data_IF_746056795087
#
_entry.id   IF_746056795087
#
_cell.length_a   1.000
_cell.length_b   1.000
_cell.length_c   1.000
_cell.angle_alpha   90.00
_cell.angle_beta   90.00
_cell.angle_gamma   90.00
#
_symmetry.space_group_name_H-M   'P 1'
#
loop_
_entity.id
_entity.type
_entity.pdbx_description
1 polymer ?
#
# COMPACT_ATOMS: atom_id res chain seq x y z
N UNK A 1 72.59 40.05 4.63
CA UNK A 1 71.46 40.69 3.89
C UNK A 1 70.15 39.48 3.53
N UNK A 2 69.33 40.15 4.40
CA UNK A 2 68.37 38.81 5.53
C UNK A 2 66.63 38.79 4.56
N UNK A 3 66.20 37.37 4.02
CA UNK A 3 65.12 37.03 3.16
C UNK A 3 64.08 36.93 4.68
N UNK A 4 63.11 37.55 4.23
CA UNK A 4 61.75 37.08 4.88
C UNK A 4 60.95 37.86 3.96
N UNK A 5 60.35 36.93 2.81
CA UNK A 5 58.71 36.76 2.96
C UNK A 5 57.84 36.22 3.79
N UNK A 6 56.69 37.09 4.71
CA UNK A 6 55.28 35.98 4.91
C UNK A 6 54.02 37.04 5.76
N UNK A 7 53.04 36.52 4.35
CA UNK A 7 51.80 36.30 4.89
C UNK A 7 51.24 37.45 5.98
N UNK A 8 50.07 37.57 5.15
CA UNK A 8 48.88 37.48 5.82
C UNK A 8 47.93 38.31 4.85
N UNK A 9 47.24 37.94 3.47
CA UNK A 9 46.01 38.46 2.85
C UNK A 9 44.70 37.53 3.55
N UNK A 10 44.27 38.15 4.37
CA UNK A 10 42.88 37.23 5.63
C UNK A 10 41.41 37.44 4.47
N UNK A 11 41.28 36.91 3.14
CA UNK A 11 40.19 36.78 2.60
C UNK A 11 39.83 35.44 1.67
N UNK A 12 38.69 34.79 2.10
CA UNK A 12 38.22 33.62 1.42
C UNK A 12 37.77 32.51 2.22
N UNK A 13 37.13 32.66 3.13
CA UNK A 13 36.57 31.35 3.96
C UNK A 13 34.66 31.72 4.32
N UNK A 14 34.57 33.04 2.93
CA UNK A 14 32.87 33.10 3.05
C UNK A 14 31.96 32.77 1.94
N UNK A 15 33.11 31.78 0.94
CA UNK A 15 32.39 30.88 -0.49
C UNK A 15 31.72 29.77 0.36
N UNK A 16 31.81 29.39 1.18
CA UNK A 16 31.31 27.53 0.45
C UNK A 16 30.07 27.08 1.85
N UNK A 17 29.52 27.93 1.91
CA UNK A 17 28.02 27.92 2.99
C UNK A 17 26.59 28.20 2.32
N UNK A 18 26.68 28.91 1.39
CA UNK A 18 25.34 29.15 0.30
C UNK A 18 25.03 27.55 -0.28
N UNK A 19 25.65 26.71 -0.28
CA UNK A 19 24.76 25.27 -1.03
C UNK A 19 24.62 24.50 -0.28
N UNK A 20 24.23 24.88 1.07
CA UNK A 20 24.22 23.22 1.40
C UNK A 20 21.77 23.48 2.02
N UNK A 21 21.49 24.58 1.58
CA UNK A 21 19.66 24.95 2.36
C UNK A 21 19.03 24.64 1.43
N UNK A 22 19.40 23.76 0.33
CA UNK A 22 17.87 23.42 -0.59
C UNK A 22 17.81 21.34 -0.22
N UNK A 23 18.50 20.66 1.20
CA UNK A 23 17.71 19.47 1.52
C UNK A 23 16.59 19.29 2.67
N UNK A 24 15.67 18.80 1.92
CA UNK A 24 14.40 18.03 2.62
C UNK A 24 13.59 18.99 3.09
N UNK A 25 12.45 19.39 2.16
CA UNK A 25 11.65 19.65 2.70
C UNK A 25 10.74 18.17 2.38
N UNK A 26 10.69 17.41 2.91
CA UNK A 26 10.01 16.36 3.11
C UNK A 26 8.01 16.39 3.45
N UNK A 27 7.20 16.18 2.77
CA UNK A 27 5.86 16.50 3.54
C UNK A 27 5.64 15.42 4.37
N UNK A 28 5.36 15.79 5.54
CA UNK A 28 5.21 15.32 6.67
C UNK A 28 3.91 14.94 6.37
N UNK A 29 3.87 14.16 6.07
CA UNK A 29 2.60 12.94 5.59
C UNK A 29 2.02 12.68 7.68
N UNK A 30 1.05 13.88 7.37
CA UNK A 30 0.11 13.88 8.64
C UNK A 30 -0.64 12.06 9.06
N UNK A 31 0.17 11.67 10.17
CA UNK A 31 -0.24 10.41 10.69
C UNK A 31 -1.84 10.89 10.77
N UNK A 32 -2.45 10.30 9.98
CA UNK A 32 -3.94 9.95 10.28
C UNK A 32 -3.72 9.35 11.70
N UNK A 33 -5.18 9.81 12.38
CA UNK A 33 -4.99 9.65 13.63
C UNK A 33 -5.53 7.88 13.78
N UNK A 34 -4.54 7.03 14.87
CA UNK A 34 -5.02 5.58 14.56
C UNK A 34 -6.15 5.06 14.50
N UNK A 35 -6.49 4.41 13.59
CA UNK A 35 -8.13 4.16 13.51
C UNK A 35 -7.99 2.77 14.45
N UNK A 36 -9.30 3.03 15.45
CA UNK A 36 -9.43 1.81 15.51
C UNK A 36 -9.28 0.56 15.02
N UNK A 37 -8.72 -0.32 15.43
CA UNK A 37 -8.95 -1.98 14.64
C UNK A 37 -9.77 -2.56 14.48
N UNK A 38 -11.41 -2.34 15.43
CA UNK A 38 -12.21 -2.82 15.35
C UNK A 38 -13.12 -2.31 14.34
N UNK A 39 -12.89 -1.97 13.92
CA UNK A 39 -13.55 -1.04 12.66
C UNK A 39 -12.85 -1.86 10.99
N UNK A 40 -12.03 -2.28 10.97
CA UNK A 40 -11.09 -3.06 9.82
C UNK A 40 -12.46 -3.49 9.34
N UNK A 41 -12.56 -5.11 10.12
CA UNK A 41 -13.68 -5.87 9.14
C UNK A 41 -14.96 -4.99 8.16
N UNK A 42 -15.17 -4.10 8.63
CA UNK A 42 -16.81 -3.30 7.99
C UNK A 42 -15.96 -2.69 7.03
N UNK A 43 -14.64 -1.98 7.14
CA UNK A 43 -14.37 -1.29 6.44
C UNK A 43 -13.94 -2.11 4.86
N UNK A 44 -12.70 -3.19 5.27
CA UNK A 44 -12.42 -4.27 4.28
C UNK A 44 -13.64 -4.95 3.54
N UNK A 45 -15.20 -4.65 4.22
CA UNK A 45 -16.41 -5.35 3.47
C UNK A 45 -16.36 -3.99 2.30
N UNK A 46 -16.91 -3.20 3.10
CA UNK A 46 -17.19 -1.98 2.16
C UNK A 46 -16.38 -2.16 0.63
N UNK A 47 -14.77 -1.97 1.03
CA UNK A 47 -14.35 -2.19 -0.34
C UNK A 47 -14.51 -3.19 -0.93
N UNK A 48 -14.48 -4.32 -0.87
CA UNK A 48 -14.74 -5.53 -1.28
C UNK A 48 -16.05 -5.67 -1.79
N UNK A 49 -17.20 -5.20 -1.21
CA UNK A 49 -18.39 -5.16 -2.10
C UNK A 49 -18.55 -4.18 -3.13
N UNK A 50 -17.99 -2.84 -2.72
CA UNK A 50 -17.50 -1.78 -4.31
C UNK A 50 -16.54 -3.02 -5.34
N UNK A 51 -15.90 -3.44 -4.57
CA UNK A 51 -14.71 -3.75 -5.91
C UNK A 51 -15.22 -5.07 -6.78
N UNK A 52 -15.73 -6.35 -5.63
CA UNK A 52 -16.05 -7.25 -6.38
C UNK A 52 -16.59 -7.48 -7.52
N UNK A 53 -18.23 -6.81 -7.62
CA UNK A 53 -19.03 -6.70 -8.65
C UNK A 53 -17.92 -6.17 -10.06
N UNK A 54 -17.41 -4.90 -9.91
CA UNK A 54 -16.69 -4.04 -10.75
C UNK A 54 -15.18 -4.87 -11.17
N UNK A 55 -14.78 -6.33 -10.68
CA UNK A 55 -13.90 -7.46 -10.71
C UNK A 55 -14.38 -8.13 -11.75
N UNK A 56 -16.01 -8.30 -11.75
CA UNK A 56 -16.45 -9.75 -12.45
C UNK A 56 -16.87 -8.95 -13.64
N UNK A 57 -17.34 -7.97 -13.68
CA UNK A 57 -17.53 -6.96 -14.77
C UNK A 57 -16.35 -7.04 -15.77
N UNK A 58 -14.89 -6.88 -15.35
CA UNK A 58 -13.97 -6.80 -16.19
C UNK A 58 -13.92 -8.49 -16.48
N UNK A 59 -13.83 -9.36 -16.09
CA UNK A 59 -12.93 -10.59 -16.33
C UNK A 59 -14.27 -11.08 -17.12
N UNK A 60 -15.63 -10.68 -17.36
CA UNK A 60 -16.37 -11.12 -18.54
C UNK A 60 -16.10 -10.08 -19.62
N UNK A 61 -15.49 -8.93 -19.46
CA UNK A 61 -15.63 -7.97 -20.85
C UNK A 61 -14.05 -8.26 -21.41
N UNK A 62 -13.46 -9.38 -20.59
CA UNK A 62 -11.55 -9.85 -20.77
C UNK A 62 -10.84 -8.41 -20.41
N UNK A 63 -11.30 -6.99 -20.03
CA UNK A 63 -10.53 -5.92 -19.64
C UNK A 63 -9.64 -6.00 -18.52
N UNK A 64 -8.21 -5.82 -19.09
CA UNK A 64 -6.91 -6.69 -18.45
C UNK A 64 -6.68 -4.94 -17.94
N UNK A 65 -6.88 -3.52 -18.23
CA UNK A 65 -6.63 -2.26 -17.97
C UNK A 65 -7.28 -2.01 -16.76
N UNK A 66 -8.36 -2.84 -16.02
CA UNK A 66 -9.50 -2.59 -15.19
C UNK A 66 -8.46 -2.94 -13.85
N UNK A 67 -7.22 -4.17 -13.85
CA UNK A 67 -6.87 -4.62 -12.85
C UNK A 67 -5.06 -3.43 -12.58
N UNK A 68 -4.64 -2.20 -13.25
CA UNK A 68 -3.99 -1.73 -13.15
C UNK A 68 -4.63 -0.29 -11.90
N UNK A 69 -5.88 -0.11 -12.26
CA UNK A 69 -6.48 1.10 -11.38
C UNK A 69 -6.77 0.01 -10.18
N UNK A 70 -7.41 -1.06 -10.48
CA UNK A 70 -7.71 -1.93 -8.72
C UNK A 70 -6.49 -1.84 -8.36
N UNK A 71 -5.63 -2.66 -8.50
CA UNK A 71 -4.26 -2.40 -7.81
C UNK A 71 -4.02 -1.32 -7.11
N UNK A 72 -3.89 -0.15 -7.57
CA UNK A 72 -3.87 1.04 -6.99
C UNK A 72 -4.76 1.43 -6.16
N UNK A 73 -5.88 1.58 -6.23
CA UNK A 73 -6.94 0.78 -4.97
C UNK A 73 -6.95 0.36 -3.73
N UNK A 74 -6.73 -0.81 -4.58
CA UNK A 74 -6.13 -2.24 -3.16
C UNK A 74 -4.88 -1.39 -2.33
N UNK A 75 -4.14 -0.86 -3.23
CA UNK A 75 -2.73 -0.69 -2.31
C UNK A 75 -2.82 0.35 -1.29
N UNK A 76 -3.67 1.60 -1.79
CA UNK A 76 -3.84 3.08 -1.20
C UNK A 76 -5.14 2.68 -0.03
N UNK A 77 -5.89 1.68 -0.39
CA UNK A 77 -6.72 0.82 1.27
C UNK A 77 -6.05 -0.08 1.94
N UNK A 78 -4.87 -0.97 1.70
CA UNK A 78 -4.11 -1.42 2.62
C UNK A 78 -2.93 -0.93 3.01
N UNK A 79 -2.76 0.93 3.02
CA UNK A 79 -1.54 1.75 3.43
C UNK A 79 -2.49 2.46 4.08
N UNK A 80 -3.97 2.74 4.04
CA UNK A 80 -4.31 3.45 5.02
C UNK A 80 -4.71 2.91 6.46
N UNK A 81 -4.77 1.32 6.32
CA UNK A 81 -4.69 0.27 7.09
C UNK A 81 -3.11 0.08 7.76
N UNK A 82 -2.36 0.52 7.47
CA UNK A 82 -1.09 -0.14 7.62
C UNK A 82 -0.53 -1.66 7.18
N UNK A 83 -1.03 -2.39 6.68
CA UNK A 83 -0.97 -3.36 6.14
C UNK A 83 -0.36 -3.85 5.02
N UNK A 84 0.01 -2.96 4.53
CA UNK A 84 0.57 -2.97 2.75
C UNK A 84 2.38 -3.26 3.23
N UNK A 85 2.92 -2.22 3.61
CA UNK A 85 4.93 -2.42 3.96
C UNK A 85 4.89 -2.94 4.85
N UNK A 86 4.24 -2.63 5.77
CA UNK A 86 4.14 -3.38 7.50
C UNK A 86 3.67 -4.40 7.50
N UNK A 87 3.78 -5.50 8.58
CA UNK A 87 2.25 -5.82 9.22
C UNK A 87 1.67 -5.02 10.22
N UNK A 88 0.69 -4.93 10.19
CA UNK A 88 -0.33 -4.32 11.28
C UNK A 88 -0.22 -5.79 11.87
N UNK A 89 0.26 -5.50 13.56
CA UNK A 89 -0.17 -6.51 14.41
C UNK A 89 -1.56 -6.32 14.77
N UNK A 90 -1.85 -4.84 15.01
CA UNK A 90 -3.52 -5.04 15.23
C UNK A 90 -4.64 -5.50 14.56
N UNK A 91 -4.43 -5.94 13.53
CA UNK A 91 -4.88 -6.31 12.55
C UNK A 91 -5.06 -7.69 12.27
N UNK A 92 -4.32 -8.82 13.37
CA UNK A 92 -3.68 -9.78 13.32
C UNK A 92 -5.34 -11.13 13.42
N UNK A 93 -6.10 -10.30 14.44
CA UNK A 93 -7.66 -11.37 14.63
C UNK A 93 -8.45 -10.84 13.56
N UNK A 94 -8.19 -9.74 12.60
CA UNK A 94 -8.58 -9.96 10.90
C UNK A 94 -8.19 -10.42 9.84
N UNK A 95 -7.14 -11.90 9.83
CA UNK A 95 -6.21 -12.21 8.87
C UNK A 95 -7.54 -12.53 7.68
N UNK A 96 -8.13 -12.87 8.00
CA UNK A 96 -9.22 -12.86 7.22
C UNK A 96 -9.32 -11.77 6.10
N UNK A 97 -9.76 -10.75 6.55
CA UNK A 97 -10.31 -9.61 5.84
C UNK A 97 -8.83 -9.11 4.87
N UNK A 98 -7.56 -8.92 5.84
CA UNK A 98 -6.09 -8.82 5.12
C UNK A 98 -5.93 -9.44 4.05
N UNK A 99 -5.79 -10.54 4.37
CA UNK A 99 -6.11 -11.79 2.86
C UNK A 99 -7.03 -11.55 2.06
N UNK A 100 -8.34 -11.24 2.07
CA UNK A 100 -9.45 -11.01 1.29
C UNK A 100 -9.12 -9.87 -0.22
N UNK A 101 -9.00 -8.99 0.92
CA UNK A 101 -8.08 -7.63 0.00
C UNK A 101 -6.68 -7.57 -0.42
N UNK A 102 -6.14 -8.19 0.00
CA UNK A 102 -4.80 -8.44 -0.83
C UNK A 102 -4.85 -9.44 -2.29
N UNK A 103 -5.73 -10.30 -2.12
CA UNK A 103 -5.69 -11.53 -2.75
C UNK A 103 -6.87 -10.76 -4.13
N UNK A 104 -8.01 -9.91 -4.00
CA UNK A 104 -9.08 -9.71 -5.01
C UNK A 104 -8.67 -9.62 -6.40
N UNK A 105 -7.67 -8.87 -6.75
CA UNK A 105 -7.01 -8.53 -7.84
C UNK A 105 -6.21 -9.40 -8.59
N UNK A 106 -5.40 -10.42 -7.58
CA UNK A 106 -4.82 -11.69 -7.94
C UNK A 106 -5.74 -12.90 -8.70
N UNK A 107 -6.94 -12.74 -8.01
CA UNK A 107 -7.81 -13.91 -8.08
C UNK A 107 -8.88 -12.88 -9.65
N UNK A 108 -8.68 -12.59 -9.83
CA UNK A 108 -9.58 -11.55 -11.03
C UNK A 108 -8.91 -11.87 -12.15
N UNK A 109 -7.62 -11.98 -12.04
CA UNK A 109 -6.33 -11.51 -13.11
C UNK A 109 -6.42 -12.90 -13.37
N UNK A 110 -6.35 -13.55 -12.27
CA UNK A 110 -5.81 -15.60 -12.72
C UNK A 110 -7.28 -16.22 -13.35
N UNK A 111 -8.45 -15.33 -13.24
CA UNK A 111 -9.89 -15.90 -13.53
C UNK A 111 -9.54 -14.96 -15.66
N UNK A 112 -8.66 -14.42 -16.09
CA UNK A 112 -8.64 -14.21 -17.00
C UNK A 112 -7.38 -14.62 -17.89
N UNK A 113 -6.13 -15.15 -16.90
CA UNK A 113 -5.06 -15.93 -17.46
C UNK A 113 -4.94 -16.98 -16.66
N UNK A 114 -5.66 -18.13 -16.80
CA UNK A 114 -5.01 -19.04 -15.42
C UNK A 114 -3.78 -19.53 -15.62
N UNK A 115 -3.29 -19.65 -16.50
CA UNK A 115 -1.89 -20.55 -16.92
C UNK A 115 -0.87 -19.55 -16.50
N UNK A 116 -0.54 -18.50 -15.73
CA UNK A 116 -0.21 -17.93 -15.46
C UNK A 116 0.65 -18.62 -13.90
N UNK A 117 1.78 -18.44 -13.51
CA UNK A 117 2.51 -19.85 -12.39
C UNK A 117 1.89 -18.96 -10.82
N UNK A 118 1.65 -17.37 -11.10
CA UNK A 118 0.11 -17.18 -9.56
C UNK A 118 -0.49 -17.69 -9.07
N UNK A 119 -0.75 -18.67 -10.30
CA UNK A 119 -2.54 -18.67 -10.01
C UNK A 119 -2.79 -20.33 -9.48
N UNK A 120 -2.20 -20.15 -7.74
CA UNK A 120 -2.24 -22.02 -7.72
C UNK A 120 -3.84 -22.40 -7.54
N UNK A 121 -3.43 -23.62 -7.72
CA UNK A 121 -4.79 -24.70 -7.17
C UNK A 121 -5.88 -23.83 -6.14
N UNK A 122 -6.76 -23.73 -5.75
CA UNK A 122 -7.65 -23.32 -4.87
C UNK A 122 -7.55 -22.01 -4.13
N UNK A 123 -6.76 -21.14 -5.34
CA UNK A 123 -6.74 -19.58 -4.75
C UNK A 123 -8.38 -18.87 -4.32
N UNK A 124 -9.46 -19.36 -5.63
CA UNK A 124 -10.70 -18.68 -5.36
C UNK A 124 -11.36 -19.60 -4.57
N UNK A 125 -11.40 -20.55 -3.88
CA UNK A 125 -11.75 -21.28 -2.87
C UNK A 125 -11.24 -20.38 -1.26
N UNK A 126 -10.12 -20.55 -1.36
CA UNK A 126 -9.41 -19.91 -0.18
C UNK A 126 -10.02 -18.30 -0.01
N UNK A 127 -9.71 -17.60 -1.43
CA UNK A 127 -10.62 -16.32 -1.35
C UNK A 127 -12.00 -16.21 -0.97
N UNK A 128 -13.12 -16.76 -1.56
CA UNK A 128 -14.27 -17.01 -0.95
C UNK A 128 -14.19 -17.20 0.48
N UNK A 129 -13.83 -18.48 0.64
CA UNK A 129 -13.90 -18.12 1.94
C UNK A 129 -13.09 -17.40 2.92
N UNK A 130 -11.96 -16.31 2.58
CA UNK A 130 -11.86 -15.17 3.38
C UNK A 130 -12.62 -14.28 3.65
N UNK A 131 -12.98 -14.05 2.24
CA UNK A 131 -14.44 -13.15 2.21
C UNK A 131 -15.59 -12.96 2.87
N UNK A 132 -15.87 -14.59 3.28
CA UNK A 132 -16.71 -14.84 3.62
C UNK A 132 -17.05 -14.84 5.62
N UNK A 133 -15.31 -14.76 5.93
CA UNK A 133 -14.81 -14.93 7.10
C UNK A 133 -15.14 -13.37 7.75
N UNK A 134 -14.29 -12.60 7.05
CA UNK A 134 -14.24 -11.13 6.73
C UNK A 134 -15.65 -10.94 7.40
N UNK A 135 -16.85 -11.20 6.24
CA UNK A 135 -18.11 -10.34 6.11
C UNK A 135 -18.97 -10.90 7.46
N UNK A 136 -18.29 -12.35 8.30
CA UNK A 136 -18.90 -12.22 9.34
C UNK A 136 -18.30 -11.73 10.73
N UNK A 137 -17.26 -11.01 10.62
CA UNK A 137 -16.70 -10.34 11.42
C UNK A 137 -16.57 -8.66 11.50
N UNK A 138 -17.11 -8.40 10.00
CA UNK A 138 -17.99 -7.07 10.19
C UNK A 138 -19.16 -7.23 10.96
N UNK A 139 -19.90 -8.36 10.64
CA UNK A 139 -21.47 -8.32 11.44
C UNK A 139 -21.09 -8.40 12.79
N UNK A 140 -20.62 -9.14 13.10
CA UNK A 140 -19.76 -9.51 14.87
C UNK A 140 -19.76 -8.12 15.75
N UNK A 141 -20.99 -8.20 16.38
CA UNK A 141 -21.20 -6.60 17.33
C UNK A 141 -21.20 -7.98 19.53
#
# INVERSE_FOLDING_TARGET
>A
MTIRMSMRGRRGVAGLLAALALLAVQPARAQLPPQDPALFPAAAMRFLDDELPRMEAAVRADDRDFFEGATARMVAFSEDWDFKTRTNPDLAPYAACTTAVSDYVVVGLCRLVPASPVCEPGLATLFARNVERCRQAATAR
#
